data_IF_795241773425
#
_entry.id   IF_795241773425
#
_cell.length_a   1.000
_cell.length_b   1.000
_cell.length_c   1.000
_cell.angle_alpha   90.00
_cell.angle_beta   90.00
_cell.angle_gamma   90.00
#
_symmetry.space_group_name_H-M   'P 1'
#
loop_
_entity.id
_entity.type
_entity.pdbx_description
1 polymer ?
#
# COMPACT_ATOMS: atom_id res chain seq x y z
N UNK A 1 -24.82 -6.25 -6.92
CA UNK A 1 -23.91 -4.99 -6.58
C UNK A 1 -22.31 -5.50 -6.82
N UNK A 2 -22.09 -4.36 -7.67
CA UNK A 2 -20.24 -4.88 -8.28
C UNK A 2 -20.18 -4.74 -7.30
N UNK A 3 -18.61 -5.53 -6.94
CA UNK A 3 -17.57 -5.62 -5.94
C UNK A 3 -16.58 -4.76 -6.63
N UNK A 4 -16.41 -3.25 -6.91
CA UNK A 4 -15.53 -2.26 -6.93
C UNK A 4 -15.10 -2.11 -5.75
N UNK A 5 -13.85 -3.31 -5.63
CA UNK A 5 -13.22 -3.18 -4.12
C UNK A 5 -12.81 -1.65 -4.41
N UNK A 6 -12.86 -0.71 -3.15
CA UNK A 6 -12.41 0.59 -3.09
C UNK A 6 -11.14 0.96 -3.39
N UNK A 7 -10.53 0.84 -4.81
CA UNK A 7 -9.16 1.08 -4.81
C UNK A 7 -9.07 2.41 -4.26
N UNK A 8 -7.74 3.01 -3.95
CA UNK A 8 -7.57 4.17 -4.13
C UNK A 8 -7.52 4.86 -5.06
N UNK A 9 -8.13 6.15 -5.28
CA UNK A 9 -8.20 7.07 -6.57
C UNK A 9 -7.58 8.37 -6.03
N UNK A 10 -7.05 9.23 -6.99
CA UNK A 10 -6.39 10.36 -7.02
C UNK A 10 -5.08 10.46 -6.31
N UNK A 11 -4.45 11.17 -5.39
CA UNK A 11 -3.40 11.53 -4.96
C UNK A 11 -3.01 10.14 -3.93
N UNK A 12 -3.90 9.38 -3.25
CA UNK A 12 -3.84 8.35 -2.45
C UNK A 12 -3.81 6.89 -3.15
N UNK A 13 -3.97 7.13 -4.56
CA UNK A 13 -3.34 6.21 -5.13
C UNK A 13 -1.76 6.06 -5.78
N UNK A 14 -1.60 7.25 -6.19
CA UNK A 14 0.00 7.59 -6.64
C UNK A 14 0.96 7.49 -5.86
N UNK A 15 0.46 8.07 -3.93
CA UNK A 15 0.98 7.70 -3.07
C UNK A 15 1.43 6.44 -2.92
N UNK A 16 0.26 4.84 -2.76
CA UNK A 16 0.37 3.80 -2.57
C UNK A 16 1.10 3.24 -3.77
N UNK A 17 1.41 3.61 -4.92
CA UNK A 17 2.01 3.16 -6.13
C UNK A 17 3.52 3.14 -5.77
N UNK A 18 3.90 4.65 -5.01
CA UNK A 18 5.03 5.26 -4.74
C UNK A 18 5.37 4.20 -3.62
N UNK A 19 4.66 3.86 -2.68
CA UNK A 19 4.99 3.16 -1.22
C UNK A 19 5.40 1.72 -1.61
N UNK A 20 4.40 1.18 -2.84
CA UNK A 20 4.51 -0.25 -3.05
C UNK A 20 5.88 -0.16 -4.37
N UNK A 21 6.27 0.89 -4.44
CA UNK A 21 7.68 0.90 -5.21
C UNK A 21 8.77 0.98 -4.59
N UNK A 22 8.30 1.46 -3.28
CA UNK A 22 9.70 1.46 -2.71
C UNK A 22 10.22 0.46 -1.53
N UNK A 23 8.49 -0.44 -1.11
CA UNK A 23 9.04 -1.38 -0.11
C UNK A 23 9.74 -3.17 -0.90
N UNK A 24 9.87 -3.37 -1.95
CA UNK A 24 10.81 -4.35 -1.96
C UNK A 24 12.24 -3.94 -1.93
N UNK A 25 12.71 -2.17 -1.75
CA UNK A 25 14.03 -2.17 -1.27
C UNK A 25 14.25 -2.30 0.54
N UNK A 26 13.01 -2.74 1.09
CA UNK A 26 12.69 -2.62 2.50
C UNK A 26 12.75 -3.96 2.84
N UNK A 27 11.68 -4.88 1.95
CA UNK A 27 11.77 -6.23 2.13
C UNK A 27 13.30 -7.14 2.08
N UNK A 28 13.72 -6.64 1.06
CA UNK A 28 15.28 -7.63 0.46
C UNK A 28 16.26 -7.25 2.18
N UNK A 29 15.99 -6.03 2.91
CA UNK A 29 16.65 -6.11 4.27
C UNK A 29 15.97 -6.83 5.34
N UNK A 30 14.79 -7.32 4.56
CA UNK A 30 14.23 -8.11 6.11
C UNK A 30 13.51 -7.38 6.37
N UNK A 31 12.92 -6.25 6.53
CA UNK A 31 12.21 -5.49 7.68
C UNK A 31 10.75 -5.66 7.71
N UNK A 32 9.63 -5.77 8.49
CA UNK A 32 8.33 -5.99 8.60
C UNK A 32 7.58 -4.50 8.13
N UNK A 33 6.54 -4.51 7.86
CA UNK A 33 6.49 -3.18 7.09
C UNK A 33 5.32 -2.22 8.10
N UNK A 34 5.93 -1.89 9.09
CA UNK A 34 5.51 -1.24 10.00
C UNK A 34 5.24 0.03 9.80
N UNK A 35 4.71 0.78 10.81
CA UNK A 35 4.01 2.41 10.76
C UNK A 35 5.42 3.34 10.66
N UNK A 36 6.44 2.80 11.87
CA UNK A 36 7.05 3.57 11.68
C UNK A 36 8.25 3.84 10.62
N UNK A 37 8.42 2.33 10.15
CA UNK A 37 8.92 2.46 8.89
C UNK A 37 8.42 3.24 7.77
N UNK A 38 6.83 3.53 7.55
CA UNK A 38 5.92 4.34 6.65
C UNK A 38 6.35 5.73 7.03
N UNK A 39 6.61 6.29 8.37
CA UNK A 39 6.99 7.14 8.87
C UNK A 39 7.86 8.07 7.81
N UNK A 40 9.51 7.27 8.00
CA UNK A 40 10.67 7.50 7.75
C UNK A 40 10.95 7.37 6.01
N UNK A 41 9.71 6.80 5.26
CA UNK A 41 9.48 6.77 3.92
C UNK A 41 8.33 8.40 3.40
N UNK A 42 8.04 9.05 4.02
CA UNK A 42 6.93 9.98 3.86
C UNK A 42 7.62 11.40 3.66
N UNK A 43 8.88 11.16 3.95
CA UNK A 43 9.42 12.95 3.67
C UNK A 43 9.78 12.31 1.85
N UNK A 44 10.82 10.90 1.84
CA UNK A 44 11.29 10.48 0.52
C UNK A 44 9.93 10.67 -0.42
N UNK A 45 8.80 9.95 0.17
CA UNK A 45 7.92 10.06 -1.08
C UNK A 45 6.77 11.33 -1.33
N UNK A 46 6.88 12.35 -0.31
CA UNK A 46 6.99 13.89 -0.14
C UNK A 46 7.76 14.42 -1.57
N UNK A 47 9.09 14.35 -1.60
CA UNK A 47 9.66 14.26 -2.36
C UNK A 47 9.94 14.21 -3.32
N UNK A 48 9.79 13.29 -4.15
CA UNK A 48 9.56 12.68 -5.68
C UNK A 48 7.71 13.24 -5.86
N UNK A 49 6.91 13.25 -4.97
CA UNK A 49 5.58 13.50 -5.55
C UNK A 49 5.31 14.91 -5.63
N UNK A 50 6.16 15.69 -4.99
CA UNK A 50 6.11 17.25 -4.94
C UNK A 50 6.27 17.80 -6.09
N UNK A 51 5.14 18.48 -6.83
CA UNK A 51 5.22 19.20 -7.68
C UNK A 51 6.59 20.52 -7.93
N UNK A 52 7.17 19.85 -8.80
CA UNK A 52 8.37 20.96 -9.51
C UNK A 52 7.69 22.29 -10.20
N UNK A 53 6.87 23.00 -9.17
CA UNK A 53 6.30 24.62 -10.21
C UNK A 53 6.08 25.15 -8.95
N UNK A 54 5.15 26.14 -9.39
CA UNK A 54 4.64 27.51 -8.93
C UNK A 54 4.18 27.12 -7.16
N UNK A 55 4.44 28.27 -6.01
CA UNK A 55 4.61 27.50 -5.10
C UNK A 55 2.84 27.34 -4.55
N UNK A 56 1.79 27.81 -4.97
CA UNK A 56 0.32 27.40 -5.01
C UNK A 56 0.39 26.05 -5.03
N UNK A 57 0.42 25.31 -6.38
CA UNK A 57 0.39 24.12 -6.19
C UNK A 57 1.10 23.14 -5.39
N UNK A 58 2.62 23.64 -4.72
CA UNK A 58 3.24 22.79 -3.88
C UNK A 58 2.39 23.02 -2.33
N UNK A 59 1.76 24.46 -2.04
CA UNK A 59 0.77 24.44 -0.92
C UNK A 59 -0.32 23.75 -1.16
N UNK A 60 -1.01 23.67 -2.20
CA UNK A 60 -2.03 22.47 -2.58
C UNK A 60 -1.90 21.44 -1.56
N UNK A 61 -0.65 20.45 -2.23
CA UNK A 61 0.13 19.35 -2.66
C UNK A 61 -0.15 19.43 -1.22
N UNK A 62 0.88 19.85 -0.43
CA UNK A 62 1.07 19.76 1.05
C UNK A 62 0.20 19.58 2.14
N UNK A 63 -1.07 20.58 1.46
CA UNK A 63 -1.97 20.66 2.59
C UNK A 63 -2.90 18.98 2.40
N UNK A 64 -3.16 18.85 1.72
CA UNK A 64 -3.81 17.21 0.60
C UNK A 64 -2.87 15.96 1.35
N UNK A 65 -1.45 16.05 1.27
CA UNK A 65 -0.75 14.80 1.27
C UNK A 65 -0.85 13.59 2.17
N UNK A 66 -0.67 15.07 3.50
CA UNK A 66 -0.58 13.93 4.32
C UNK A 66 -1.95 13.10 4.92
N UNK A 67 -3.20 13.75 4.60
CA UNK A 67 -4.11 12.78 4.79
C UNK A 67 -4.26 11.76 3.92
N UNK A 68 -4.16 11.53 2.43
CA UNK A 68 -3.71 11.27 1.87
C UNK A 68 -2.55 10.05 1.91
N UNK A 69 -1.83 10.34 2.54
CA UNK A 69 -0.31 9.61 2.81
C UNK A 69 -0.71 8.49 4.07
N UNK A 70 -1.33 9.24 4.70
CA UNK A 70 -1.83 8.44 6.10
C UNK A 70 -3.24 7.33 5.69
N UNK A 71 -4.21 7.71 4.81
CA UNK A 71 -4.95 6.64 4.39
C UNK A 71 -3.72 5.38 3.07
N UNK A 72 -2.90 6.15 2.31
CA UNK A 72 -2.09 5.24 1.42
C UNK A 72 -1.29 4.09 2.78
N UNK A 73 -0.98 4.36 3.47
CA UNK A 73 -0.41 3.62 4.79
C UNK A 73 -1.41 2.75 5.29
N UNK A 74 -2.21 3.13 5.56
CA UNK A 74 -3.05 1.93 6.40
C UNK A 74 -3.97 1.00 5.22
N UNK A 75 -3.99 1.41 4.12
CA UNK A 75 -4.21 0.70 2.88
C UNK A 75 -3.13 -0.24 3.22
N UNK A 76 -2.12 0.62 3.00
CA UNK A 76 -0.32 -0.68 2.77
C UNK A 76 -0.32 -2.02 3.72
N UNK A 77 -0.80 -1.64 4.96
CA UNK A 77 -0.81 -2.20 6.50
C UNK A 77 -2.02 -3.32 6.04
N UNK A 78 -3.01 -3.04 6.12
CA UNK A 78 -4.41 -3.76 5.48
C UNK A 78 -4.02 -4.92 4.48
N UNK A 79 -2.99 -4.63 3.19
CA UNK A 79 -2.93 -5.39 2.26
C UNK A 79 -1.35 -6.27 3.21
N UNK A 80 -0.84 -6.04 3.55
CA UNK A 80 0.50 -6.63 4.29
C UNK A 80 -0.45 -7.34 5.33
N UNK A 81 -1.32 -7.11 6.12
CA UNK A 81 -1.74 -8.40 7.20
C UNK A 81 -2.75 -9.36 6.68
N UNK A 82 -2.94 -9.39 5.40
CA UNK A 82 -4.01 -10.23 4.83
C UNK A 82 -3.07 -11.44 4.76
N UNK A 83 -3.90 -12.46 5.62
CA UNK A 83 -2.85 -13.55 5.53
C UNK A 83 -3.51 -14.38 4.03
N UNK A 84 -2.44 -15.27 3.40
CA UNK A 84 -2.99 -16.04 2.39
C UNK A 84 -4.34 -16.77 2.68
N UNK A 85 -4.81 -16.51 2.81
CA UNK A 85 -5.73 -18.33 2.83
C UNK A 85 -4.98 -18.95 1.80
N UNK A 86 -4.07 -19.74 2.35
CA UNK A 86 -3.34 -21.68 1.80
C UNK A 86 -5.10 -21.64 1.11
N UNK A 87 -4.69 -21.84 0.06
CA UNK A 87 -6.08 -23.12 -0.77
C UNK A 87 -6.42 -24.38 0.06
N UNK A 88 -7.12 -24.75 1.17
CA UNK A 88 -7.02 -25.89 1.63
C UNK A 88 -7.54 -27.26 0.70
N UNK A 89 -6.92 -27.72 -0.17
CA UNK A 89 -7.43 -28.77 -0.42
C UNK A 89 -6.16 -30.05 -0.60
N UNK A 90 -6.11 -30.81 0.30
CA UNK A 90 -6.45 -32.50 -0.71
C UNK A 90 -7.97 -32.43 0.13
N UNK A 91 -8.55 -33.06 -0.95
CA UNK A 91 -10.10 -34.11 -0.31
C UNK A 91 -9.71 -35.35 -0.63
N UNK A 92 -9.64 -35.92 0.54
CA UNK A 92 -9.41 -37.46 0.34
C UNK A 92 -10.55 -37.97 -0.19
N UNK A 93 -10.63 -38.27 -1.57
CA UNK A 93 -11.00 -39.34 -2.42
C UNK A 93 -11.72 -40.18 -1.56
N UNK A 94 -12.36 -40.75 -0.79
CA UNK A 94 -12.90 -41.81 -0.35
C UNK A 94 -13.33 -42.61 -1.80
N UNK A 95 -12.77 -43.16 -2.17
CA UNK A 95 -12.78 -44.10 -3.11
C UNK A 95 -13.26 -45.71 -2.12
N UNK A 96 -14.30 -45.62 -1.74
CA UNK A 96 -14.98 -47.03 -1.74
C UNK A 96 -14.90 -47.92 -3.15
N UNK A 97 -15.11 -48.65 -2.84
CA UNK A 97 -14.74 -50.31 -4.13
C UNK A 97 -13.24 -50.85 -4.33
N UNK A 98 -13.44 -52.04 -2.93
CA UNK A 98 -13.68 -53.76 -3.55
C UNK A 98 -13.11 -54.51 -2.39
#
# INVERSE_FOLDING_TARGET
>A
MNASANYPQGLTKIIFEALVSLTPGLAAEGETLTPELLQRVEKEVHRRLAPQGNGRDRLFFDFIFGRSFAEASDLMLQTSSRPRRAKTAPRPALQAMA
#
